data_IF_776038459135
#
_entry.id   IF_776038459135
#
_cell.length_a   1.000
_cell.length_b   1.000
_cell.length_c   1.000
_cell.angle_alpha   90.00
_cell.angle_beta   90.00
_cell.angle_gamma   90.00
#
_symmetry.space_group_name_H-M   'P 1'
#
loop_
_entity.id
_entity.type
_entity.pdbx_description
1 polymer ?
#
# COMPACT_ATOMS: atom_id res chain seq x y z
N UNK A 1 -4.92 -24.61 -17.22
CA UNK A 1 -5.49 -23.40 -17.11
C UNK A 1 -4.91 -22.40 -17.42
N UNK A 2 -5.32 -21.08 -18.39
CA UNK A 2 -4.20 -19.68 -18.92
C UNK A 2 -4.27 -19.09 -18.07
N UNK A 3 -2.70 -18.56 -17.34
CA UNK A 3 -2.32 -17.51 -16.46
C UNK A 3 -2.81 -16.30 -17.34
N UNK A 4 -3.80 -15.81 -16.92
CA UNK A 4 -4.38 -14.64 -17.34
C UNK A 4 -3.57 -13.33 -17.16
N UNK A 5 -2.60 -13.14 -18.71
CA UNK A 5 -1.72 -11.90 -18.29
C UNK A 5 -2.22 -10.90 -18.18
N UNK A 6 -1.42 -10.14 -16.90
CA UNK A 6 -1.89 -9.18 -16.08
C UNK A 6 -2.20 -7.96 -17.12
N UNK A 7 -2.79 -8.01 -17.47
CA UNK A 7 -3.53 -6.11 -18.13
C UNK A 7 -3.27 -5.30 -17.27
N UNK A 8 -2.48 -4.41 -17.35
CA UNK A 8 -2.67 -3.37 -16.41
C UNK A 8 -3.45 -2.43 -16.01
N UNK A 9 -4.00 -2.67 -14.70
CA UNK A 9 -4.97 -1.13 -14.10
C UNK A 9 -6.04 -1.51 -13.67
N UNK A 10 -6.37 -3.18 -13.16
CA UNK A 10 -7.40 -3.56 -12.47
C UNK A 10 -7.70 -4.25 -11.09
N UNK A 11 -6.93 -4.06 -10.24
CA UNK A 11 -7.52 -4.92 -8.94
C UNK A 11 -8.55 -4.61 -8.71
N UNK A 12 -9.34 -6.12 -8.17
CA UNK A 12 -10.66 -6.56 -8.32
C UNK A 12 -10.94 -5.45 -7.25
N UNK A 13 -12.09 -5.14 -7.41
CA UNK A 13 -13.30 -4.29 -6.62
C UNK A 13 -12.56 -4.46 -5.12
N UNK A 14 -12.96 -6.02 -4.84
CA UNK A 14 -12.27 -6.59 -3.14
C UNK A 14 -11.26 -6.57 -3.15
N UNK A 15 -10.13 -6.50 -3.73
CA UNK A 15 -8.40 -6.17 -3.57
C UNK A 15 -8.35 -4.63 -3.42
N UNK A 16 -9.09 -3.61 -4.62
CA UNK A 16 -9.24 -2.25 -4.13
C UNK A 16 -9.85 -1.93 -2.72
N UNK A 17 -10.94 -2.47 -1.90
CA UNK A 17 -11.47 -2.05 -0.92
C UNK A 17 -10.47 -2.39 -0.04
N UNK A 18 -9.18 -3.66 -0.14
CA UNK A 18 -8.42 -3.74 0.86
C UNK A 18 -7.08 -2.65 1.08
N UNK A 19 -6.79 -2.31 -0.26
CA UNK A 19 -5.98 -1.26 -0.34
C UNK A 19 -6.21 -0.13 0.25
N UNK A 20 -7.33 0.15 0.15
CA UNK A 20 -8.31 1.78 0.60
C UNK A 20 -8.51 1.44 2.03
N UNK A 21 -8.98 0.41 2.32
CA UNK A 21 -8.82 0.39 3.89
C UNK A 21 -7.51 0.65 4.63
N UNK A 22 -6.17 -0.66 4.49
CA UNK A 22 -4.84 0.24 4.41
C UNK A 22 -4.53 1.62 4.44
N UNK A 23 -5.06 1.95 3.21
CA UNK A 23 -4.23 3.88 3.10
C UNK A 23 -4.79 4.47 4.05
N UNK A 24 -5.90 4.39 4.24
CA UNK A 24 -7.03 5.44 5.41
C UNK A 24 -6.45 5.16 6.33
N UNK A 25 -5.98 3.71 7.17
CA UNK A 25 -5.72 3.32 8.26
C UNK A 25 -4.09 3.65 8.65
N UNK A 26 -3.45 3.98 7.43
CA UNK A 26 -1.88 4.70 7.70
C UNK A 26 -2.22 6.24 7.82
N UNK A 27 -2.42 6.33 6.82
CA UNK A 27 -3.18 7.92 6.89
C UNK A 27 -3.77 8.62 8.12
N UNK A 28 -4.57 7.75 8.23
CA UNK A 28 -5.09 8.43 10.15
C UNK A 28 -4.21 7.58 11.53
N UNK A 29 -3.32 6.83 11.03
CA UNK A 29 -2.13 6.61 12.03
C UNK A 29 -1.01 7.54 12.32
N UNK A 30 -0.59 8.07 11.05
CA UNK A 30 0.47 9.20 10.71
C UNK A 30 0.26 10.58 10.31
N UNK A 31 -1.31 10.26 10.49
CA UNK A 31 -1.34 12.43 10.33
C UNK A 31 -1.22 12.28 8.57
N UNK A 32 -1.46 11.79 8.21
CA UNK A 32 -1.16 12.31 6.32
C UNK A 32 -2.31 12.42 5.73
N UNK A 33 -1.70 13.72 5.04
CA UNK A 33 -2.88 14.86 4.57
C UNK A 33 -2.91 13.39 3.12
N UNK A 34 -4.57 13.79 2.81
CA UNK A 34 -4.48 12.90 1.60
C UNK A 34 -4.04 13.30 0.34
N UNK A 35 -3.97 14.57 0.07
CA UNK A 35 -3.82 15.57 -0.95
C UNK A 35 -2.25 15.94 -0.86
N UNK A 36 -1.26 15.09 0.05
CA UNK A 36 0.02 15.58 -0.16
C UNK A 36 0.57 14.37 -0.98
N UNK A 37 1.64 14.58 -1.19
CA UNK A 37 2.42 13.73 -1.73
C UNK A 37 3.34 12.72 -1.35
N UNK A 38 3.19 12.82 -0.33
CA UNK A 38 3.69 11.13 1.05
C UNK A 38 2.31 10.51 0.96
N UNK A 39 1.36 10.89 0.85
CA UNK A 39 0.05 10.40 0.47
C UNK A 39 0.00 9.44 -0.90
N UNK A 40 0.02 10.19 -2.05
CA UNK A 40 0.51 9.53 -3.43
C UNK A 40 1.33 8.43 -3.21
N UNK A 41 2.78 8.49 -2.55
CA UNK A 41 3.36 7.80 -2.97
C UNK A 41 2.88 6.61 -1.34
N UNK A 42 2.27 6.56 -0.48
CA UNK A 42 1.99 5.65 -0.03
C UNK A 42 0.83 4.79 -0.63
N UNK A 43 0.19 5.49 -1.22
CA UNK A 43 -0.89 4.81 -2.50
C UNK A 43 -0.46 3.39 -3.21
N UNK A 44 0.97 4.41 -3.93
CA UNK A 44 1.73 3.92 -4.86
C UNK A 44 2.28 2.97 -4.55
N UNK A 45 2.80 2.42 -2.70
CA UNK A 45 3.57 1.47 -2.15
C UNK A 45 2.54 0.39 -2.00
N UNK A 46 1.45 1.14 -1.38
CA UNK A 46 0.65 -0.04 -0.93
C UNK A 46 0.26 -1.03 -2.59
N UNK A 47 -0.33 -0.28 -3.43
CA UNK A 47 -0.63 -1.19 -4.21
C UNK A 47 0.74 -2.08 -5.12
N UNK A 48 1.77 -1.74 -4.72
CA UNK A 48 3.02 -2.48 -5.10
C UNK A 48 3.74 -3.48 -4.39
N UNK A 49 3.58 -3.41 -3.07
CA UNK A 49 3.39 -4.28 -2.15
C UNK A 49 2.63 -5.44 -2.16
N UNK A 50 1.07 -5.11 -2.66
CA UNK A 50 -0.15 -5.76 -2.52
C UNK A 50 -0.13 -6.66 -3.96
N UNK A 51 0.55 -6.37 -5.06
CA UNK A 51 1.04 -7.29 -6.26
C UNK A 51 1.88 -7.84 -6.21
N UNK A 52 3.02 -7.75 -5.30
CA UNK A 52 4.15 -8.84 -5.06
C UNK A 52 4.01 -9.86 -3.81
N UNK A 53 3.28 -9.91 -3.03
CA UNK A 53 3.21 -10.25 -1.50
C UNK A 53 2.28 -10.83 -1.24
N UNK A 54 1.08 -11.08 -1.85
CA UNK A 54 -0.43 -11.14 -1.98
C UNK A 54 -0.49 -12.02 -1.03
N UNK A 55 -1.37 -11.91 0.33
CA UNK A 55 -1.89 -12.65 0.67
C UNK A 55 -3.00 -11.98 1.53
N UNK A 56 -3.31 -10.97 2.58
CA UNK A 56 -4.20 -10.42 3.70
C UNK A 56 -3.75 -9.14 4.00
N UNK A 57 -4.94 -8.29 3.89
CA UNK A 57 -4.81 -7.20 4.56
C UNK A 57 -3.91 -6.05 5.68
N UNK A 58 -3.95 -7.80 6.67
CA UNK A 58 -2.91 -7.63 7.99
C UNK A 58 -1.47 -7.42 7.47
N UNK A 59 -1.28 -8.72 6.42
CA UNK A 59 0.32 -8.64 5.73
C UNK A 59 0.70 -7.25 5.25
N UNK A 60 -0.65 -6.92 4.64
CA UNK A 60 -0.59 -5.77 3.86
C UNK A 60 0.18 -4.42 4.84
N UNK A 61 -0.88 -4.07 5.37
CA UNK A 61 -0.56 -2.92 6.42
C UNK A 61 0.93 -3.06 7.47
N UNK A 62 1.13 -4.68 8.03
CA UNK A 62 2.39 -5.12 8.16
C UNK A 62 3.48 -4.59 7.77
N UNK A 63 3.26 -4.71 6.05
CA UNK A 63 4.66 -4.41 5.41
C UNK A 63 4.96 -3.13 5.19
N UNK A 64 3.46 -2.08 5.00
CA UNK A 64 3.57 -1.01 4.61
C UNK A 64 3.69 -0.12 6.07
N UNK A 65 3.91 -0.29 6.69
CA UNK A 65 4.28 0.41 8.49
C UNK A 65 5.62 -0.20 8.09
N UNK A 66 6.05 -1.36 7.98
CA UNK A 66 7.62 -1.53 8.23
C UNK A 66 8.61 -0.91 6.93
N UNK A 67 7.93 -0.84 5.92
CA UNK A 67 8.21 0.11 4.68
C UNK A 67 8.39 1.29 4.98
N UNK A 68 7.89 1.98 5.63
CA UNK A 68 7.48 3.33 6.47
C UNK A 68 8.66 3.71 7.38
N UNK A 69 8.69 2.72 8.14
CA UNK A 69 9.61 2.92 9.43
C UNK A 69 11.39 2.99 9.12
N UNK A 70 10.99 1.94 8.14
CA UNK A 70 12.31 2.11 7.61
C UNK A 70 13.04 3.16 6.56
N UNK A 71 11.93 3.53 5.76
CA UNK A 71 12.51 5.06 5.24
C UNK A 71 12.34 5.83 5.89
N UNK A 72 11.87 6.21 7.48
CA UNK A 72 11.84 7.14 8.40
C UNK A 72 13.06 7.04 8.91
N UNK A 73 13.57 6.39 9.09
CA UNK A 73 15.09 5.44 9.57
C UNK A 73 16.15 6.10 8.35
N UNK A 74 16.33 6.49 7.57
CA UNK A 74 16.90 6.86 6.67
C UNK A 74 16.82 8.39 6.08
N UNK A 75 16.25 8.93 7.27
CA UNK A 75 16.74 10.79 7.43
C UNK A 75 17.37 10.92 8.55
N UNK A 76 18.23 10.08 9.08
CA UNK A 76 18.89 10.31 10.48
C UNK A 76 20.62 9.65 9.91
N UNK A 77 20.68 10.73 8.65
CA UNK A 77 22.49 10.36 8.64
C UNK A 77 22.90 11.91 8.07
#
# INVERSE_FOLDING_TARGET
>A
MPHRRFSRTRLSPHDLAICERVYDQVCADEHIDPLSRDAEALAVMIVAVFRNITTNERELLEEVRSLRRSKGAEKAH
#
